data_IF_653748821779
#
_entry.id   IF_653748821779
#
_cell.length_a   1.000
_cell.length_b   1.000
_cell.length_c   1.000
_cell.angle_alpha   90.00
_cell.angle_beta   90.00
_cell.angle_gamma   90.00
#
_symmetry.space_group_name_H-M   'P 1'
#
loop_
_entity.id
_entity.type
_entity.pdbx_description
1 polymer ?
#
# COMPACT_ATOMS: atom_id res chain seq x y z
N UNK A 1 6.54 -6.23 -18.16
CA UNK A 1 7.45 -5.87 -17.08
C UNK A 1 6.70 -6.70 -16.18
N UNK A 2 7.63 -7.29 -15.33
CA UNK A 2 7.01 -8.50 -14.17
C UNK A 2 7.21 -7.39 -12.90
N UNK A 3 6.56 -7.89 -11.80
CA UNK A 3 5.94 -7.00 -10.94
C UNK A 3 6.17 -8.37 -9.49
N UNK A 4 6.59 -7.35 -8.46
CA UNK A 4 6.39 -8.15 -6.74
C UNK A 4 5.53 -7.72 -6.13
N UNK A 5 5.31 -8.68 -5.58
CA UNK A 5 4.21 -8.59 -4.25
C UNK A 5 5.12 -8.74 -2.81
N UNK A 6 5.67 -7.74 -2.16
CA UNK A 6 6.60 -7.74 -0.90
C UNK A 6 5.41 -7.68 0.34
N UNK A 7 5.36 -8.29 0.62
CA UNK A 7 4.56 -8.24 2.03
C UNK A 7 6.02 -7.99 3.45
N UNK A 8 5.24 -7.26 4.10
CA UNK A 8 5.73 -6.46 5.02
C UNK A 8 4.76 -7.55 6.46
N UNK A 9 5.75 -8.08 7.73
CA UNK A 9 4.56 -8.24 8.45
C UNK A 9 5.40 -8.26 9.91
N UNK A 10 4.84 -8.25 11.31
CA UNK A 10 5.16 -8.15 12.27
C UNK A 10 4.82 -9.42 13.33
N UNK A 11 5.72 -10.10 14.27
CA UNK A 11 5.83 -11.12 15.19
C UNK A 11 4.43 -11.10 15.47
N UNK A 12 3.81 -12.08 16.51
CA UNK A 12 2.72 -12.30 17.04
C UNK A 12 2.39 -11.47 18.38
N UNK A 13 3.74 -11.17 19.00
CA UNK A 13 3.88 -10.55 20.35
C UNK A 13 3.51 -8.99 19.98
N UNK A 14 4.41 -8.63 18.74
CA UNK A 14 4.08 -7.24 18.72
C UNK A 14 2.55 -6.70 18.63
N UNK A 15 1.11 -7.45 18.00
CA UNK A 15 0.04 -7.23 17.74
C UNK A 15 -0.83 -6.60 18.54
N UNK A 16 -0.34 -6.88 20.08
CA UNK A 16 -1.46 -6.20 20.87
C UNK A 16 -0.71 -5.24 20.88
N UNK A 17 0.51 -4.55 21.28
CA UNK A 17 1.02 -3.20 21.16
C UNK A 17 0.45 -2.26 20.21
N UNK A 18 0.58 -2.83 18.96
CA UNK A 18 0.23 -2.22 17.59
C UNK A 18 -1.20 -1.92 17.32
N UNK A 19 -2.13 -2.81 18.18
CA UNK A 19 -3.47 -2.84 18.40
C UNK A 19 -4.05 -1.52 19.46
N UNK A 20 -3.01 -0.84 20.07
CA UNK A 20 -3.08 -0.05 21.48
C UNK A 20 -2.65 1.22 20.97
N UNK A 21 -1.70 0.78 19.96
CA UNK A 21 -1.00 2.30 19.22
C UNK A 21 -1.34 2.01 17.67
N UNK A 22 -2.55 2.12 17.20
CA UNK A 22 -2.95 1.81 16.15
C UNK A 22 -2.10 2.85 14.69
N UNK A 23 -2.57 3.89 15.27
CA UNK A 23 -2.02 5.22 14.14
C UNK A 23 -0.44 4.69 13.69
N UNK A 24 0.42 5.01 14.96
CA UNK A 24 1.98 4.95 14.80
C UNK A 24 1.74 3.67 14.27
N UNK A 25 1.54 2.27 14.94
CA UNK A 25 1.79 1.04 14.29
C UNK A 25 1.68 1.03 12.69
N UNK A 26 0.71 0.88 12.65
CA UNK A 26 0.46 1.40 11.19
C UNK A 26 1.73 2.42 9.89
N UNK A 27 1.33 3.51 11.13
CA UNK A 27 2.82 4.10 9.98
C UNK A 27 3.84 3.36 10.06
N UNK A 28 4.32 3.15 11.47
CA UNK A 28 5.74 2.25 11.49
C UNK A 28 5.98 1.01 10.17
N UNK A 29 4.90 -0.05 10.21
CA UNK A 29 4.89 -0.95 8.89
C UNK A 29 4.90 -0.02 7.65
N UNK A 30 4.18 0.58 7.35
CA UNK A 30 4.79 1.77 6.00
C UNK A 30 5.77 2.70 5.59
N UNK A 31 6.46 3.13 7.15
CA UNK A 31 7.40 3.65 7.09
C UNK A 31 8.97 2.79 6.43
N UNK A 32 8.85 1.72 7.51
CA UNK A 32 10.43 0.68 7.58
C UNK A 32 9.76 -0.43 6.35
N UNK A 33 9.10 -0.22 5.75
CA UNK A 33 8.68 -1.08 5.01
C UNK A 33 9.55 -0.79 3.47
N UNK A 34 9.17 0.99 3.08
CA UNK A 34 9.22 1.48 2.27
C UNK A 34 10.18 2.01 2.04
N UNK A 35 11.08 1.90 3.58
CA UNK A 35 12.27 2.02 3.42
C UNK A 35 13.41 1.14 3.22
N UNK A 36 12.88 -0.12 3.94
CA UNK A 36 13.51 -1.27 3.60
C UNK A 36 13.76 -1.71 1.65
N UNK A 37 12.81 -1.54 0.92
CA UNK A 37 12.51 -1.36 -0.48
C UNK A 37 13.45 -0.26 -1.13
N UNK A 38 13.66 0.76 -0.27
CA UNK A 38 14.47 1.74 -1.25
C UNK A 38 16.18 1.49 -0.58
N UNK A 39 16.56 1.21 0.69
CA UNK A 39 17.66 0.96 0.59
C UNK A 39 18.06 -0.56 0.22
N UNK A 40 17.18 -1.27 0.73
CA UNK A 40 17.81 -2.90 -0.06
C UNK A 40 18.33 -2.66 -1.24
N UNK A 41 17.20 -1.78 -2.12
CA UNK A 41 16.65 -2.06 -3.68
C UNK A 41 18.12 -0.97 -3.84
N UNK A 42 18.34 -0.01 -3.49
CA UNK A 42 19.78 0.73 -4.14
C UNK A 42 20.75 0.05 -3.53
N UNK A 43 20.81 -1.05 -3.05
CA UNK A 43 21.92 -1.71 -2.73
C UNK A 43 22.51 -2.92 -3.57
N UNK A 44 21.69 -3.10 -3.97
CA UNK A 44 21.10 -4.37 -4.94
C UNK A 44 22.32 -3.66 -6.30
N UNK A 45 22.30 -4.52 -7.22
CA UNK A 45 23.69 -4.17 -8.12
C UNK A 45 22.48 -3.89 -9.44
N UNK A 46 21.63 -4.60 -10.07
CA UNK A 46 21.06 -4.54 -10.57
C UNK A 46 19.52 -3.25 -10.61
N UNK A 47 19.80 -2.46 -9.33
CA UNK A 47 18.69 -1.66 -8.93
C UNK A 47 19.62 -0.52 -8.33
N UNK A 48 21.15 -0.44 -8.69
CA UNK A 48 21.84 0.60 -8.22
C UNK A 48 21.66 1.71 -9.34
N UNK A 49 21.13 3.10 -8.54
CA UNK A 49 21.35 4.51 -9.19
C UNK A 49 20.19 4.80 -9.51
N UNK A 50 18.64 3.47 -8.88
CA UNK A 50 17.42 3.47 -9.42
C UNK A 50 16.68 4.44 -8.82
N UNK A 51 15.70 5.39 -8.71
CA UNK A 51 14.39 5.60 -8.62
C UNK A 51 13.60 4.50 -8.87
N UNK A 52 13.20 3.65 -7.19
CA UNK A 52 12.48 3.24 -7.69
C UNK A 52 10.55 3.94 -7.44
N UNK A 53 9.59 2.88 -7.84
CA UNK A 53 8.52 3.50 -7.28
C UNK A 53 7.25 2.71 -7.31
N UNK A 54 6.48 2.74 -6.17
CA UNK A 54 5.52 1.44 -5.54
C UNK A 54 4.94 1.75 -4.67
N UNK A 55 3.84 1.33 -4.66
CA UNK A 55 2.46 1.52 -3.39
C UNK A 55 2.27 0.13 -2.44
N UNK A 56 2.02 0.43 -1.40
CA UNK A 56 2.00 -0.43 0.05
C UNK A 56 0.24 -0.55 -0.04
N UNK A 57 -0.26 -1.51 1.11
CA UNK A 57 -1.80 -1.46 0.83
C UNK A 57 -1.87 -1.93 2.73
N UNK A 58 -2.20 -1.37 2.99
CA UNK A 58 -2.27 -1.53 4.38
C UNK A 58 -3.61 -2.99 4.81
N UNK A 59 -3.37 -4.47 5.59
CA UNK A 59 -4.19 -5.01 5.75
C UNK A 59 -4.39 -5.27 7.51
N UNK A 60 -5.12 -5.13 8.33
CA UNK A 60 -4.95 -5.43 9.44
C UNK A 60 -5.61 -7.21 10.17
N UNK A 61 -6.18 -7.84 8.76
CA UNK A 61 -6.93 -9.62 9.42
C UNK A 61 -5.66 -10.56 8.41
N UNK A 62 -5.83 -11.46 8.86
CA UNK A 62 -5.33 -12.86 8.36
C UNK A 62 -6.53 -13.85 7.13
N UNK A 63 -6.36 -15.09 7.09
CA UNK A 63 -7.26 -15.62 6.87
C UNK A 63 -8.59 -16.04 7.92
N UNK A 64 -7.93 -16.20 9.07
CA UNK A 64 -9.37 -15.62 9.85
C UNK A 64 -9.20 -14.17 10.58
N UNK A 65 -10.76 -14.08 9.89
CA UNK A 65 -11.12 -11.85 10.41
C UNK A 65 -11.13 -11.82 11.43
N UNK A 66 -11.31 -13.02 12.76
CA UNK A 66 -10.97 -12.10 14.04
C UNK A 66 -9.55 -12.31 14.88
N UNK A 67 -8.38 -12.61 13.82
CA UNK A 67 -7.23 -12.10 14.13
C UNK A 67 -7.09 -11.01 13.86
N UNK A 68 -6.37 -10.39 14.72
CA UNK A 68 -5.60 -9.22 14.33
C UNK A 68 -4.55 -9.60 13.75
N UNK A 69 -4.35 -8.92 12.74
CA UNK A 69 -3.28 -8.92 11.66
C UNK A 69 -1.93 -8.17 10.74
N UNK A 70 -1.68 -6.81 11.46
CA UNK A 70 -1.47 -6.03 11.16
C UNK A 70 -0.11 -6.34 9.79
N UNK A 71 -0.71 -6.00 8.57
CA UNK A 71 0.88 -6.16 7.91
C UNK A 71 0.39 -4.92 6.21
N UNK A 72 1.45 -4.79 5.72
CA UNK A 72 1.71 -4.18 4.41
C UNK A 72 1.51 -5.24 3.03
N UNK A 73 1.82 -5.17 1.94
CA UNK A 73 1.98 -5.51 0.90
C UNK A 73 1.81 -4.64 0.21
N UNK A 74 3.35 -4.63 -0.39
CA UNK A 74 3.57 -3.51 -1.54
C UNK A 74 3.74 -4.14 -2.89
N UNK A 75 3.70 -3.51 -4.11
CA UNK A 75 3.83 -3.93 -5.28
C UNK A 75 4.48 -2.92 -5.77
N UNK A 76 5.51 -3.78 -5.93
CA UNK A 76 6.92 -2.87 -6.38
C UNK A 76 7.22 -3.67 -8.13
N UNK A 77 7.09 -2.86 -9.14
CA UNK A 77 7.58 -2.99 -10.43
C UNK A 77 8.96 -3.81 -10.44
N UNK A 78 9.42 -4.62 -10.98
CA UNK A 78 10.76 -5.45 -11.34
C UNK A 78 11.86 -4.54 -11.72
N UNK A 79 11.83 -3.48 -11.08
CA UNK A 79 12.55 -2.37 -11.88
C UNK A 79 12.87 -0.89 -11.26
N UNK A 80 13.22 0.03 -12.08
CA UNK A 80 13.54 1.50 -11.95
C UNK A 80 14.27 2.32 -12.81
N UNK A 81 13.51 3.69 -12.39
CA UNK A 81 14.96 5.10 -13.71
C UNK A 81 15.89 5.10 -13.40
N UNK A 82 16.52 4.95 -13.97
CA UNK A 82 18.06 5.60 -13.83
C UNK A 82 18.17 6.99 -14.38
N UNK A 83 17.98 8.13 -13.75
CA UNK A 83 18.14 9.36 -14.09
C UNK A 83 19.95 9.63 -15.00
N UNK A 84 20.74 9.19 -14.11
CA UNK A 84 21.77 9.23 -15.00
C UNK A 84 22.17 8.84 -16.17
N UNK A 85 21.52 7.32 -16.25
CA UNK A 85 21.68 6.87 -17.61
C UNK A 85 20.44 6.85 -18.68
N UNK A 86 19.23 7.97 -17.96
CA UNK A 86 18.08 7.95 -18.39
C UNK A 86 17.66 6.63 -19.08
N UNK A 87 17.63 5.96 -18.36
CA UNK A 87 17.13 4.27 -18.79
C UNK A 87 16.01 3.56 -17.98
N UNK A 88 15.45 2.97 -17.74
CA UNK A 88 14.97 1.94 -17.13
C UNK A 88 16.14 0.80 -16.57
N UNK A 89 15.78 0.50 -15.55
CA UNK A 89 16.87 -0.83 -15.15
C UNK A 89 15.93 -1.87 -14.73
N UNK A 90 16.18 -3.14 -15.35
CA UNK A 90 15.29 -3.93 -14.80
C UNK A 90 16.12 -5.20 -13.92
N UNK A 91 14.97 -5.74 -13.27
CA UNK A 91 15.80 -6.93 -12.10
C UNK A 91 15.10 -8.16 -13.06
N UNK A 92 16.16 -9.05 -12.52
CA UNK A 92 15.46 -10.56 -12.93
C UNK A 92 13.56 -10.86 -12.26
N UNK A 93 13.07 -11.51 -13.18
CA UNK A 93 12.02 -11.75 -12.95
C UNK A 93 11.36 -12.37 -11.56
N UNK A 94 12.17 -13.47 -11.17
CA UNK A 94 12.38 -14.12 -10.01
C UNK A 94 13.18 -13.31 -8.86
N UNK A 95 14.07 -12.06 -9.06
CA UNK A 95 14.88 -11.47 -8.30
C UNK A 95 14.24 -10.16 -7.95
N UNK A 96 14.00 -9.84 -7.11
CA UNK A 96 13.88 -8.25 -6.57
C UNK A 96 15.27 -7.64 -6.00
N UNK A 97 15.65 -8.29 -4.91
CA UNK A 97 16.87 -7.75 -4.01
C UNK A 97 16.86 -8.73 -3.00
N UNK A 98 17.82 -9.22 -1.99
CA UNK A 98 18.11 -10.36 -0.93
C UNK A 98 17.42 -10.31 0.09
N UNK A 99 16.28 -11.62 0.24
CA UNK A 99 15.29 -11.56 1.11
C UNK A 99 15.90 -11.33 2.80
N UNK A 100 17.31 -12.26 2.81
CA UNK A 100 17.79 -12.24 4.21
C UNK A 100 18.19 -10.49 4.75
N UNK A 101 18.59 -9.92 3.48
CA UNK A 101 18.91 -8.24 3.93
C UNK A 101 17.61 -7.49 4.05
N UNK A 102 17.10 -7.56 3.35
CA UNK A 102 15.21 -7.34 3.58
C UNK A 102 15.06 -7.69 5.27
N UNK A 103 14.31 -8.91 5.42
CA UNK A 103 14.15 -9.07 7.21
C UNK A 103 14.91 -8.26 8.10
N UNK A 104 16.59 -8.46 8.05
CA UNK A 104 17.60 -7.76 8.79
C UNK A 104 17.20 -6.30 8.69
N UNK A 105 17.11 -5.82 7.75
CA UNK A 105 16.44 -4.02 7.97
C UNK A 105 15.27 -3.53 8.20
N UNK A 106 14.71 -4.38 7.72
CA UNK A 106 13.40 -3.95 8.29
C UNK A 106 13.16 -4.41 9.81
N UNK A 107 13.59 -5.29 10.41
CA UNK A 107 13.06 -5.61 11.83
C UNK A 107 14.65 -4.47 12.77
N UNK A 108 15.54 -4.11 12.14
CA UNK A 108 16.17 -2.98 12.52
C UNK A 108 15.75 -1.68 12.40
N UNK A 109 14.97 -0.95 11.81
CA UNK A 109 14.34 -0.01 11.09
C UNK A 109 12.54 -0.02 12.13
N UNK A 110 12.67 -1.29 12.25
CA UNK A 110 11.28 -1.26 12.96
C UNK A 110 11.38 -0.80 14.18
N UNK A 111 12.76 -1.48 15.10
CA UNK A 111 13.08 -1.29 16.38
C UNK A 111 13.46 0.13 16.78
N UNK A 112 14.35 0.91 15.79
CA UNK A 112 14.52 2.07 16.05
C UNK A 112 13.67 3.10 16.06
N UNK A 113 12.54 2.69 15.03
CA UNK A 113 10.61 3.72 15.03
C UNK A 113 10.47 3.36 16.29
N UNK A 114 10.42 2.05 16.87
CA UNK A 114 9.85 1.87 18.14
C UNK A 114 10.36 2.74 19.44
N UNK A 115 11.22 2.85 19.21
CA UNK A 115 12.79 4.06 20.46
C UNK A 115 12.07 5.03 20.38
N UNK A 116 12.29 5.94 18.91
CA UNK A 116 11.58 7.28 18.70
C UNK A 116 10.49 7.57 19.66
N UNK A 117 9.12 6.46 19.15
CA UNK A 117 8.15 6.67 19.78
C UNK A 117 8.11 6.30 21.46
N UNK A 118 9.58 5.78 22.08
CA UNK A 118 8.89 5.69 23.31
C UNK A 118 8.54 3.89 23.58
N UNK A 119 8.53 3.15 22.65
CA UNK A 119 7.62 2.10 22.71
C UNK A 119 7.98 0.97 22.58
N UNK A 120 9.51 0.89 22.43
CA UNK A 120 10.51 -0.07 22.33
C UNK A 120 10.45 -1.27 23.69
N UNK A 121 10.94 -0.36 25.08
CA UNK A 121 10.82 -1.12 26.11
C UNK A 121 9.60 -1.83 26.39
N UNK A 122 8.33 -1.44 25.58
CA UNK A 122 7.37 -2.35 25.97
C UNK A 122 7.03 -4.01 25.41
N UNK A 123 8.40 -3.76 24.53
CA UNK A 123 8.46 -5.39 23.45
C UNK A 123 8.98 -6.12 24.56
N UNK A 124 8.90 -7.15 24.77
CA UNK A 124 9.32 -8.52 24.92
C UNK A 124 11.20 -8.66 24.34
N UNK A 125 12.40 -8.63 24.89
CA UNK A 125 13.35 -8.87 24.30
C UNK A 125 13.90 -9.73 23.68
N UNK A 126 12.76 -11.20 23.70
CA UNK A 126 12.62 -12.42 22.79
C UNK A 126 12.60 -12.19 21.63
N UNK A 127 11.09 -10.54 21.33
CA UNK A 127 11.14 -10.73 19.93
C UNK A 127 12.10 -9.97 19.04
N UNK A 128 12.78 -9.44 19.09
CA UNK A 128 13.89 -8.63 18.93
C UNK A 128 15.07 -10.12 18.34
N UNK A 129 15.28 -11.22 19.01
CA UNK A 129 15.96 -12.38 18.91
C UNK A 129 15.91 -13.08 17.66
N UNK A 130 13.92 -13.10 17.34
CA UNK A 130 13.54 -13.99 16.17
C UNK A 130 14.02 -13.68 14.95
N UNK A 131 13.60 -14.36 13.90
CA UNK A 131 13.86 -14.29 12.63
C UNK A 131 12.08 -13.30 11.58
N UNK A 132 12.46 -12.42 11.21
CA UNK A 132 11.21 -11.78 10.89
C UNK A 132 11.51 -12.03 9.56
N UNK A 133 10.32 -11.81 8.91
CA UNK A 133 9.56 -12.26 7.77
C UNK A 133 8.89 -11.23 6.53
N UNK A 134 9.38 -10.88 5.67
CA UNK A 134 9.18 -10.47 4.57
C UNK A 134 9.30 -11.37 3.45
N UNK A 135 7.52 -11.18 3.11
CA UNK A 135 7.59 -12.46 1.38
C UNK A 135 7.99 -11.33 0.69
N UNK A 136 8.29 -12.01 -0.22
CA UNK A 136 8.88 -11.80 -1.53
C UNK A 136 8.60 -12.42 -2.65
N UNK A 137 7.23 -12.11 -3.29
CA UNK A 137 6.98 -13.10 -4.84
C UNK A 137 6.49 -12.37 -5.96
N UNK A 138 7.35 -13.19 -6.85
CA UNK A 138 7.23 -12.45 -7.86
C UNK A 138 5.48 -12.96 -8.30
N UNK A 139 4.83 -12.07 -9.20
CA UNK A 139 3.45 -12.06 -9.46
C UNK A 139 3.28 -12.39 -10.86
N UNK A 140 4.40 -12.00 -11.67
CA UNK A 140 4.16 -11.60 -13.21
C UNK A 140 3.29 -10.06 -13.39
N UNK A 141 2.62 -10.31 -14.74
CA UNK A 141 2.37 -8.69 -14.85
C UNK A 141 1.50 -8.09 -14.21
N UNK A 142 1.61 -6.75 -14.25
CA UNK A 142 0.66 -5.93 -13.23
C UNK A 142 -0.84 -6.02 -13.30
N UNK A 143 -1.43 -6.66 -14.48
CA UNK A 143 -2.53 -6.74 -14.02
C UNK A 143 -3.14 -7.75 -13.32
N UNK A 144 -2.29 -8.58 -13.13
CA UNK A 144 -2.46 -10.04 -12.45
C UNK A 144 -2.44 -9.71 -11.11
N UNK A 145 -1.39 -8.57 -10.55
CA UNK A 145 -1.43 -7.87 -9.29
C UNK A 145 -2.59 -7.46 -8.94
N UNK A 146 -3.32 -6.26 -9.75
CA UNK A 146 -3.93 -5.76 -9.59
C UNK A 146 -5.58 -6.60 -9.51
N UNK A 147 -5.52 -7.74 -9.95
CA UNK A 147 -6.58 -8.63 -9.63
C UNK A 147 -6.67 -8.86 -7.59
N UNK A 148 -5.19 -9.44 -7.80
CA UNK A 148 -5.17 -10.08 -7.04
C UNK A 148 -5.34 -8.95 -5.23
N UNK A 149 -4.76 -7.63 -5.82
CA UNK A 149 -5.62 -6.63 -4.30
C UNK A 149 -5.76 -5.85 -4.72
N UNK A 150 -7.03 -6.45 -5.64
CA UNK A 150 -8.71 -5.29 -5.74
C UNK A 150 -9.38 -5.76 -4.40
N UNK A 151 -9.32 -6.82 -4.14
CA UNK A 151 -10.22 -7.39 -3.74
C UNK A 151 -10.17 -7.38 -1.61
N UNK A 152 -8.62 -6.41 -1.77
CA UNK A 152 -8.14 -6.17 -0.50
C UNK A 152 -8.28 -4.50 -0.28
N UNK A 153 -8.42 -3.77 -0.92
CA UNK A 153 -8.53 -1.96 -1.19
C UNK A 153 -9.81 -2.37 -1.02
N UNK A 154 -10.64 -3.11 -1.47
CA UNK A 154 -12.01 -2.78 -1.22
C UNK A 154 -13.29 -3.76 -0.20
N UNK A 155 -12.41 -4.76 -0.16
CA UNK A 155 -13.61 -5.79 1.03
C UNK A 155 -12.64 -5.69 2.28
N UNK A 156 -13.87 -5.45 3.13
CA UNK A 156 -13.56 -5.56 5.32
C UNK A 156 -13.24 -7.00 5.69
N UNK A 157 -12.82 -6.80 6.56
CA UNK A 157 -12.45 -8.53 7.37
C UNK A 157 -13.33 -9.86 6.72
N UNK A 158 -14.67 -9.70 6.84
CA UNK A 158 -15.16 -10.70 6.13
C UNK A 158 -16.00 -10.34 5.17
N UNK A 159 -16.64 -11.37 4.66
CA UNK A 159 -17.39 -10.85 3.18
C UNK A 159 -18.41 -11.96 3.84
N UNK A 160 -20.12 -11.10 3.33
CA UNK A 160 -21.28 -11.57 3.84
C UNK A 160 -21.50 -12.92 3.44
N UNK A 161 -20.85 -13.50 2.10
CA UNK A 161 -20.71 -15.25 1.64
C UNK A 161 -20.14 -16.20 2.91
N UNK A 162 -19.76 -15.72 3.89
CA UNK A 162 -18.79 -16.59 4.38
C UNK A 162 -19.61 -16.61 6.12
N UNK A 163 -20.54 -15.44 6.17
CA UNK A 163 -21.57 -15.65 7.20
C UNK A 163 -22.73 -16.95 6.98
N UNK A 164 -22.69 -17.97 7.59
CA UNK A 164 -23.76 -18.93 7.78
C UNK A 164 -24.91 -19.05 8.00
N UNK A 165 -25.20 -18.20 9.47
CA UNK A 165 -26.36 -18.13 10.37
C UNK A 165 -26.10 -17.17 10.83
N UNK A 166 -27.33 -16.50 11.35
CA UNK A 166 -27.41 -15.49 12.53
C UNK A 166 -28.53 -15.84 13.48
N UNK A 167 -28.56 -16.09 14.60
CA UNK A 167 -29.62 -16.02 15.68
C UNK A 167 -29.74 -15.02 16.71
N UNK A 168 -30.55 -14.65 17.83
CA UNK A 168 -30.46 -13.72 18.67
C UNK A 168 -28.73 -13.81 19.54
N UNK A 169 -28.37 -14.62 19.95
CA UNK A 169 -26.96 -14.81 20.43
C UNK A 169 -25.35 -14.87 19.51
N UNK A 170 -25.89 -15.69 18.82
CA UNK A 170 -24.41 -15.90 18.15
C UNK A 170 -24.56 -15.80 16.45
N UNK A 171 -23.65 -15.68 16.21
CA UNK A 171 -22.86 -15.30 14.77
C UNK A 171 -21.93 -16.65 14.18
N UNK A 172 -22.44 -17.49 13.33
CA UNK A 172 -21.74 -18.85 12.34
C UNK A 172 -21.10 -17.94 11.64
N UNK A 173 -19.61 -18.34 11.58
CA UNK A 173 -19.11 -18.17 9.85
C UNK A 173 -17.81 -18.82 9.52
N UNK A 174 -18.11 -18.78 8.07
CA UNK A 174 -16.64 -19.80 7.64
C UNK A 174 -15.31 -19.44 7.69
N UNK A 175 -14.49 -20.01 8.41
CA UNK A 175 -13.04 -19.35 8.03
C UNK A 175 -11.90 -20.53 7.33
N UNK A 176 -10.89 -20.33 7.16
CA UNK A 176 -9.81 -21.05 6.79
C UNK A 176 -8.85 -21.02 8.27
N UNK A 177 -8.28 -21.83 8.65
CA UNK A 177 -7.55 -21.84 9.82
C UNK A 177 -5.97 -21.62 9.28
N UNK A 178 -5.35 -20.87 9.94
CA UNK A 178 -4.00 -20.89 9.37
C UNK A 178 -2.84 -21.96 9.39
N UNK A 179 -2.24 -22.55 8.50
CA UNK A 179 -2.01 -24.10 8.18
C UNK A 179 -2.89 -25.10 7.39
N UNK A 180 -4.14 -24.51 7.31
CA UNK A 180 -5.12 -24.90 6.53
C UNK A 180 -5.66 -24.67 5.41
N UNK A 181 -6.31 -25.77 4.50
CA UNK A 181 -6.74 -25.67 3.31
C UNK A 181 -8.12 -26.10 3.37
N UNK A 182 -8.39 -26.32 4.78
CA UNK A 182 -10.14 -26.64 4.77
C UNK A 182 -10.71 -25.57 5.25
N UNK A 183 -11.59 -25.32 4.66
CA UNK A 183 -12.50 -23.84 5.64
C UNK A 183 -13.37 -24.72 6.66
N UNK A 184 -13.85 -24.39 7.73
CA UNK A 184 -14.09 -24.14 9.05
C UNK A 184 -15.24 -23.88 9.34
N UNK A 185 -16.29 -23.74 10.36
CA UNK A 185 -17.23 -22.94 10.82
C UNK A 185 -16.81 -22.67 12.36
N UNK A 186 -17.30 -21.40 12.46
CA UNK A 186 -17.19 -20.67 14.13
C UNK A 186 -18.19 -20.07 14.58
N UNK A 187 -19.18 -20.27 15.29
CA UNK A 187 -19.73 -19.33 16.18
C UNK A 187 -19.28 -18.73 17.17
N UNK A 188 -19.82 -17.69 17.88
CA UNK A 188 -19.23 -16.73 18.78
C UNK A 188 -20.62 -15.99 18.91
N UNK A 189 -20.36 -15.24 20.06
CA UNK A 189 -21.42 -14.20 20.53
C UNK A 189 -21.46 -13.14 19.57
N UNK A 190 -22.72 -12.36 19.19
CA UNK A 190 -22.73 -11.47 18.55
C UNK A 190 -21.69 -10.03 18.83
N UNK A 191 -21.67 -9.85 20.16
CA UNK A 191 -20.54 -8.71 20.65
C UNK A 191 -19.22 -8.90 20.22
N UNK A 192 -18.60 -10.72 20.68
CA UNK A 192 -17.38 -11.06 20.36
C UNK A 192 -17.21 -10.93 18.19
N UNK A 193 -18.41 -11.56 17.80
CA UNK A 193 -18.04 -11.08 16.71
C UNK A 193 -17.92 -9.62 15.93
N UNK A 194 -19.03 -8.83 16.34
CA UNK A 194 -18.94 -6.94 15.87
C UNK A 194 -17.55 -6.70 16.51
N UNK A 195 -17.34 -7.36 18.11
CA UNK A 195 -15.73 -6.61 18.53
C UNK A 195 -14.68 -7.06 17.38
N UNK A 196 -14.93 -8.19 17.12
CA UNK A 196 -13.73 -8.80 16.44
C UNK A 196 -13.55 -8.30 14.74
N UNK A 197 -14.69 -7.71 14.44
CA UNK A 197 -14.83 -6.76 13.26
C UNK A 197 -14.28 -5.65 13.19
N UNK A 198 -15.20 -5.05 14.69
CA UNK A 198 -14.33 -3.68 14.96
C UNK A 198 -12.85 -3.22 14.75
N UNK A 199 -11.74 -4.42 15.26
CA UNK A 199 -11.11 -4.67 15.52
C UNK A 199 -9.94 -3.61 14.10
N UNK A 200 -10.75 -3.86 12.97
CA UNK A 200 -10.32 -3.99 11.77
C UNK A 200 -10.35 -2.44 10.74
N UNK A 201 -11.38 -1.69 11.57
CA UNK A 201 -11.56 -0.44 11.64
C UNK A 201 -10.97 0.31 11.65
N UNK A 202 -10.02 1.02 10.37
CA UNK A 202 -8.94 2.12 10.37
C UNK A 202 -9.30 3.72 11.41
N UNK A 203 -8.38 3.84 11.92
CA UNK A 203 -8.73 4.92 12.82
C UNK A 203 -8.57 6.20 11.82
N UNK A 204 -9.55 7.57 11.66
CA UNK A 204 -10.13 8.33 11.67
C UNK A 204 -8.66 9.15 10.40
N UNK A 205 -8.57 9.40 9.02
CA UNK A 205 -7.52 10.33 8.47
C UNK A 205 -6.68 8.99 8.28
N UNK A 206 -6.90 7.51 8.67
CA UNK A 206 -5.61 6.90 7.79
C UNK A 206 -5.46 6.47 6.45
N UNK A 207 -4.34 7.04 6.09
CA UNK A 207 -4.53 6.44 4.57
C UNK A 207 -4.34 5.05 4.19
N UNK A 208 -4.97 3.70 4.33
CA UNK A 208 -5.19 2.56 3.77
C UNK A 208 -3.92 2.30 2.46
N UNK A 209 -3.87 3.00 1.65
CA UNK A 209 -3.08 3.52 0.65
C UNK A 209 -1.87 3.82 0.53
N UNK A 210 -0.90 3.84 0.42
CA UNK A 210 0.12 4.89 -0.04
C UNK A 210 1.23 4.80 -1.25
N UNK A 211 1.32 5.71 -2.10
CA UNK A 211 2.12 5.40 -2.74
C UNK A 211 3.74 6.06 -2.79
N UNK A 212 4.69 5.56 -3.36
CA UNK A 212 5.74 5.35 -2.76
C UNK A 212 7.11 5.72 -3.87
N UNK A 213 8.05 7.26 -4.16
CA UNK A 213 9.33 6.99 -4.94
C UNK A 213 8.67 7.65 -6.58
N UNK A 214 8.89 7.04 -7.49
CA UNK A 214 8.00 7.34 -8.79
C UNK A 214 6.76 7.73 -8.93
N UNK A 215 6.03 6.47 -8.11
CA UNK A 215 4.63 6.42 -8.29
C UNK A 215 4.22 7.68 -7.10
N UNK A 216 4.86 8.18 -6.31
CA UNK A 216 4.55 9.16 -5.29
C UNK A 216 3.72 10.55 -6.17
N UNK A 217 2.91 11.22 -5.86
CA UNK A 217 2.28 12.72 -6.44
C UNK A 217 3.42 13.39 -6.24
N UNK A 218 4.81 13.41 -5.34
CA UNK A 218 5.45 14.55 -5.02
C UNK A 218 6.84 14.17 -6.29
N UNK A 219 6.70 13.32 -6.84
CA UNK A 219 7.60 12.68 -7.58
C UNK A 219 8.08 13.69 -9.01
N UNK A 220 9.18 13.44 -8.77
CA UNK A 220 9.60 14.60 -10.27
C UNK A 220 9.91 13.62 -11.28
N UNK A 221 9.70 12.80 -11.16
CA UNK A 221 9.56 11.69 -12.45
C UNK A 221 7.91 11.59 -12.70
N UNK A 222 8.28 11.85 -13.39
CA UNK A 222 6.62 11.63 -14.12
C UNK A 222 5.95 10.01 -14.78
N UNK A 223 4.74 9.87 -14.75
CA UNK A 223 4.24 8.47 -14.82
C UNK A 223 4.61 8.66 -17.11
N UNK A 224 4.37 9.17 -17.53
CA UNK A 224 5.34 9.52 -18.92
C UNK A 224 6.27 9.02 -18.85
N UNK A 225 7.06 9.97 -18.29
CA UNK A 225 8.90 9.73 -18.79
C UNK A 225 9.06 8.17 -18.55
N UNK A 226 8.41 7.31 -17.46
CA UNK A 226 8.61 6.10 -16.68
C UNK A 226 7.96 4.80 -17.68
N UNK A 227 7.06 5.28 -18.80
CA UNK A 227 6.46 5.00 -19.69
C UNK A 227 7.27 4.87 -20.86
N UNK A 228 7.58 6.03 -21.44
CA UNK A 228 8.69 5.96 -22.58
C UNK A 228 10.41 5.28 -22.15
N UNK A 229 10.57 5.50 -21.06
CA UNK A 229 11.84 4.85 -20.62
C UNK A 229 11.39 3.51 -20.86
N UNK A 230 10.30 2.93 -20.54
CA UNK A 230 9.77 1.20 -20.12
C UNK A 230 9.64 0.71 -21.54
N UNK A 231 9.10 1.34 -22.68
CA UNK A 231 9.16 1.17 -24.25
C UNK A 231 10.34 1.51 -24.63
N UNK A 232 11.50 1.82 -24.42
CA UNK A 232 12.48 2.22 -25.33
C UNK A 232 13.40 0.93 -24.47
N UNK A 233 13.26 0.24 -23.13
CA UNK A 233 14.03 -0.47 -22.62
C UNK A 233 13.83 -1.95 -22.59
N UNK A 234 12.39 -1.91 -23.41
CA UNK A 234 11.45 -3.23 -24.05
C UNK A 234 11.39 -3.39 -25.82
N UNK A 235 11.83 -2.36 -26.47
CA UNK A 235 12.17 -2.38 -28.05
C UNK A 235 10.49 -2.34 -28.43
N UNK A 236 9.56 -1.24 -27.55
CA UNK A 236 8.42 -1.41 -27.67
C UNK A 236 8.13 0.95 -27.93
N UNK A 237 9.39 1.21 -28.28
CA UNK A 237 9.08 2.79 -28.64
C UNK A 237 8.55 2.69 -29.61
N UNK A 238 8.46 2.39 -30.97
CA UNK A 238 7.32 2.40 -32.23
C UNK A 238 5.94 1.64 -31.74
N UNK A 239 5.43 1.16 -30.69
CA UNK A 239 4.30 1.65 -30.49
C UNK A 239 3.63 2.52 -29.17
N UNK A 240 4.54 2.97 -28.64
CA UNK A 240 3.84 4.20 -27.83
C UNK A 240 4.52 5.21 -28.96
N UNK A 241 4.53 5.58 -30.01
CA UNK A 241 4.55 6.73 -31.03
C UNK A 241 2.89 6.40 -31.63
N UNK A 242 3.09 5.60 -31.85
CA UNK A 242 1.56 5.34 -32.87
C UNK A 242 0.74 5.29 -31.83
N UNK A 243 0.58 5.32 -30.74
CA UNK A 243 -0.52 4.85 -29.64
C UNK A 243 -0.13 5.51 -29.00
N UNK A 244 -0.18 6.93 -29.10
CA UNK A 244 -0.19 8.39 -28.32
C UNK A 244 -1.45 8.53 -27.62
N UNK A 245 -2.34 7.93 -26.29
CA UNK A 245 -3.07 8.07 -26.00
C UNK A 245 -3.12 9.91 -25.80
N UNK A 246 -4.18 10.27 -26.26
CA UNK A 246 -4.51 11.93 -26.48
C UNK A 246 -5.18 11.84 -25.10
N UNK A 247 -4.81 12.41 -23.90
CA UNK A 247 -5.37 12.23 -22.43
C UNK A 247 -6.63 12.89 -22.68
N UNK A 248 -7.53 12.33 -22.28
CA UNK A 248 -8.76 12.74 -22.14
C UNK A 248 -9.28 13.94 -21.53
N UNK A 249 -9.15 15.18 -22.31
CA UNK A 249 -9.38 16.48 -22.44
C UNK A 249 -10.50 16.24 -21.29
N UNK A 250 -10.22 17.40 -20.05
CA UNK A 250 -10.71 17.42 -19.34
C UNK A 250 -11.96 17.91 -19.42
N UNK A 251 -13.44 17.69 -19.19
CA UNK A 251 -14.26 18.73 -19.97
C UNK A 251 -14.37 19.58 -19.12
N UNK A 252 -14.10 20.85 -19.41
CA UNK A 252 -14.03 22.22 -18.48
C UNK A 252 -15.74 22.18 -18.50
N UNK A 253 -16.24 22.25 -17.04
CA UNK A 253 -16.94 22.82 -16.62
C UNK A 253 -17.81 24.17 -16.88
N UNK A 254 -18.94 24.57 -18.10
CA UNK A 254 -18.93 25.57 -18.31
C UNK A 254 -20.51 26.06 -18.06
N UNK A 255 -20.59 27.25 -17.51
CA UNK A 255 -21.42 27.89 -17.04
C UNK A 255 -23.12 27.40 -17.78
N UNK A 256 -24.09 27.28 -17.41
CA UNK A 256 -24.87 27.04 -18.14
C UNK A 256 -25.77 28.57 -18.61
N UNK A 257 -25.24 29.72 -18.15
CA UNK A 257 -25.85 30.89 -18.61
C UNK A 257 -25.03 31.48 -19.50
N UNK A 258 -23.88 31.74 -19.12
CA UNK A 258 -22.68 32.43 -20.25
C UNK A 258 -21.95 31.30 -21.20
N UNK A 259 -21.94 30.67 -21.23
CA UNK A 259 -21.29 29.11 -21.46
C UNK A 259 -19.27 29.56 -21.16
N UNK A 260 -19.01 30.42 -20.05
CA UNK A 260 -17.58 30.55 -19.87
C UNK A 260 -17.16 29.52 -18.81
N UNK A 261 -15.98 29.39 -18.94
CA UNK A 261 -15.21 28.07 -18.58
C UNK A 261 -15.14 28.44 -16.88
N UNK A 262 -16.47 27.55 -16.32
CA UNK A 262 -15.80 27.74 -14.54
C UNK A 262 -14.90 26.86 -13.98
N UNK A 263 -14.16 27.54 -12.91
CA UNK A 263 -12.74 26.98 -12.40
C UNK A 263 -13.17 27.19 -10.85
N UNK A 264 -12.58 25.90 -10.82
CA UNK A 264 -12.82 25.34 -9.00
C UNK A 264 -12.09 26.31 -8.24
N UNK A 265 -13.09 27.20 -7.09
CA UNK A 265 -12.66 27.74 -6.11
C UNK A 265 -12.39 27.37 -5.07
N UNK A 266 -12.86 26.14 -4.29
CA UNK A 266 -13.36 26.00 -3.36
C UNK A 266 -13.42 24.41 -3.54
N UNK A 267 -13.57 23.39 -2.60
CA UNK A 267 -13.98 21.92 -2.19
C UNK A 267 -14.19 22.25 -1.20
N UNK A 268 -15.59 21.35 -0.26
CA UNK A 268 -15.60 21.40 1.02
C UNK A 268 -16.02 19.65 0.95
N UNK A 269 -15.87 19.27 2.62
CA UNK A 269 -16.83 18.23 2.43
C UNK A 269 -17.70 18.59 3.36
N UNK A 270 -18.74 17.32 3.59
CA UNK A 270 -19.83 17.53 3.98
C UNK A 270 -20.18 17.91 5.32
N UNK A 271 -18.96 18.24 6.09
CA UNK A 271 -19.31 19.15 6.87
C UNK A 271 -18.61 20.55 7.07
N UNK A 272 -18.39 21.12 5.89
CA UNK A 272 -17.76 22.36 5.41
C UNK A 272 -16.22 22.61 5.50
N UNK A 273 -15.81 21.85 5.70
CA UNK A 273 -14.38 21.68 6.13
C UNK A 273 -13.83 22.35 4.59
N UNK A 274 -13.07 22.93 4.58
CA UNK A 274 -12.00 23.32 2.68
C UNK A 274 -11.16 21.95 2.84
N UNK A 275 -11.52 21.27 1.68
CA UNK A 275 -10.80 20.25 1.16
C UNK A 275 -9.43 21.11 0.28
N UNK A 276 -9.81 22.03 -0.65
CA UNK A 276 -9.19 22.48 -1.34
C UNK A 276 -9.80 24.22 -1.14
N UNK A 277 -8.84 25.12 -1.20
CA UNK A 277 -9.32 26.56 -1.73
C UNK A 277 -7.73 27.01 -3.06
N UNK A 278 -8.75 27.84 -3.55
CA UNK A 278 -7.54 28.49 -4.44
C UNK A 278 -7.92 29.99 -3.98
N UNK A 279 -6.86 30.61 -4.34
CA UNK A 279 -6.39 32.04 -3.78
C UNK A 279 -6.88 32.37 -4.72
N UNK A 280 -7.83 33.83 -4.27
CA UNK A 280 -8.90 34.72 -5.07
C UNK A 280 -7.72 35.20 -6.05
N UNK A 281 -8.18 35.36 -7.28
CA UNK A 281 -7.08 35.97 -8.54
C UNK A 281 -7.16 37.25 -8.32
N UNK A 282 -5.80 37.71 -8.01
CA UNK A 282 -5.50 39.39 -7.45
C UNK A 282 -6.11 40.02 -8.65
N UNK A 283 -6.86 40.96 -7.94
CA UNK A 283 -7.46 42.45 -8.40
C UNK A 283 -5.88 43.33 -8.91
N UNK A 284 -5.24 43.39 -9.75
CA UNK A 284 -4.52 44.46 -10.19
C UNK A 284 -5.82 45.31 -10.19
N UNK A 285 -6.29 46.01 -9.61
CA UNK A 285 -6.62 47.46 -9.53
C UNK A 285 -5.78 48.91 -8.91
N UNK A 286 -4.88 49.23 -9.46
CA UNK A 286 -4.69 50.31 -10.29
C UNK A 286 -6.19 51.27 -10.34
#
# INVERSE_FOLDING_TARGET
MHHFLVTFTVPEELRSLLRSNQREGYAAIFACGSETIRDVGSATRSLKGCELGFFGVLHTWGRDPTVYHPHVHFVVPGGGVNKKLDRWQQTAENFLFDHGTACRVYKAKFADHLRELGLYDQVDASVWKKKWIVDIRAVGDGRSVLKYLAPYVHRVAISDNRIVSVDEKTVTFRYTPSKSRQSKTRSVSGHQFVGGFAQHVLPSRLQKIRYYGWMSPNSGISPEEVRWLLAIALGWAFTLMLASPVPPRRKKSLCKECGGELRAVLVTDSLGHALYSRPPPYRDTG
#
